data_IF_457226946907
#
_entry.id   IF_457226946907
#
_cell.length_a   1.000
_cell.length_b   1.000
_cell.length_c   1.000
_cell.angle_alpha   90.00
_cell.angle_beta   90.00
_cell.angle_gamma   90.00
#
_symmetry.space_group_name_H-M   'P 1'
#
loop_
_entity.id
_entity.type
_entity.pdbx_description
1 polymer ?
#
# COMPACT_ATOMS: atom_id res chain seq x y z
N UNK A 1 -42.80 -24.06 -32.16
CA UNK A 1 -42.23 -24.03 -31.03
C UNK A 1 -41.32 -25.19 -30.63
N UNK A 2 -40.75 -26.44 -30.81
CA UNK A 2 -39.97 -26.89 -30.47
C UNK A 2 -38.48 -26.72 -29.89
N UNK A 3 -38.07 -25.75 -31.56
CA UNK A 3 -37.04 -24.89 -31.44
C UNK A 3 -36.73 -23.84 -30.98
N UNK A 4 -37.71 -23.28 -29.76
CA UNK A 4 -37.30 -22.00 -29.35
C UNK A 4 -37.37 -22.41 -27.97
N UNK A 5 -37.94 -23.69 -27.40
CA UNK A 5 -37.48 -24.13 -26.23
C UNK A 5 -36.41 -24.35 -26.07
N UNK A 6 -35.81 -25.20 -26.68
CA UNK A 6 -34.14 -25.60 -26.43
C UNK A 6 -33.35 -24.62 -26.93
N UNK A 7 -33.57 -23.56 -27.57
CA UNK A 7 -32.48 -22.40 -27.46
C UNK A 7 -32.69 -21.54 -26.45
N UNK A 8 -33.69 -21.04 -25.51
CA UNK A 8 -33.92 -20.68 -24.15
C UNK A 8 -33.38 -21.61 -23.16
N UNK A 9 -33.67 -22.87 -22.93
CA UNK A 9 -32.94 -23.73 -22.48
C UNK A 9 -31.52 -23.46 -22.46
N UNK A 10 -31.09 -23.83 -23.63
CA UNK A 10 -29.50 -23.54 -23.98
C UNK A 10 -29.01 -21.91 -23.13
N UNK A 11 -29.77 -21.12 -23.30
CA UNK A 11 -29.85 -19.44 -23.33
C UNK A 11 -29.14 -19.61 -21.92
N UNK A 12 -30.13 -19.56 -20.82
CA UNK A 12 -30.50 -20.27 -19.16
C UNK A 12 -29.00 -20.45 -18.72
N UNK A 13 -28.54 -22.37 -19.34
CA UNK A 13 -27.58 -22.48 -19.18
C UNK A 13 -27.02 -21.75 -19.21
N UNK A 14 -26.41 -21.22 -20.71
CA UNK A 14 -25.32 -19.73 -20.45
C UNK A 14 -25.18 -19.19 -19.40
N UNK A 15 -26.26 -18.64 -18.77
CA UNK A 15 -26.33 -17.56 -18.02
C UNK A 15 -25.38 -18.72 -16.47
N UNK A 16 -26.20 -19.06 -16.17
CA UNK A 16 -25.73 -19.67 -15.44
C UNK A 16 -24.44 -20.26 -15.03
N UNK A 17 -23.84 -20.58 -16.25
CA UNK A 17 -22.34 -20.87 -15.98
C UNK A 17 -21.44 -19.54 -16.15
N UNK A 18 -22.30 -18.73 -16.91
CA UNK A 18 -21.38 -17.27 -16.42
C UNK A 18 -21.49 -16.73 -15.57
N UNK A 19 -22.43 -17.11 -14.48
CA UNK A 19 -22.67 -16.05 -13.01
C UNK A 19 -21.96 -17.21 -12.58
N UNK A 20 -21.67 -18.34 -12.36
CA UNK A 20 -21.02 -19.28 -11.82
C UNK A 20 -19.92 -18.62 -11.88
N UNK A 21 -18.88 -18.49 -13.00
CA UNK A 21 -18.15 -17.99 -13.27
C UNK A 21 -17.59 -16.70 -12.61
N UNK A 22 -18.33 -16.08 -12.77
CA UNK A 22 -18.12 -14.29 -12.12
C UNK A 22 -18.18 -14.89 -10.66
N UNK A 23 -18.75 -15.29 -10.12
CA UNK A 23 -18.82 -15.83 -8.37
C UNK A 23 -17.73 -16.46 -7.95
N UNK A 24 -16.97 -16.91 -8.71
CA UNK A 24 -15.69 -17.64 -8.77
C UNK A 24 -14.29 -16.52 -8.93
N UNK A 25 -14.54 -16.29 -9.61
CA UNK A 25 -13.46 -14.99 -9.95
C UNK A 25 -13.79 -14.08 -9.63
N UNK A 26 -14.78 -13.76 -8.42
CA UNK A 26 -14.88 -12.33 -7.45
C UNK A 26 -13.94 -13.37 -5.83
N UNK A 27 -14.25 -14.19 -5.51
CA UNK A 27 -13.68 -15.06 -4.56
C UNK A 27 -12.12 -15.07 -4.64
N UNK A 28 -12.07 -15.41 -5.68
CA UNK A 28 -10.35 -15.33 -6.24
C UNK A 28 -9.40 -14.37 -5.62
N UNK A 29 -10.16 -12.79 -6.63
CA UNK A 29 -10.01 -12.07 -6.38
C UNK A 29 -9.84 -10.88 -4.86
N UNK A 30 -10.78 -11.57 -4.21
CA UNK A 30 -10.66 -11.15 -2.75
C UNK A 30 -10.37 -12.10 -2.05
N UNK A 31 -9.59 -13.24 -2.26
CA UNK A 31 -8.57 -13.77 -1.50
C UNK A 31 -7.11 -13.54 -1.57
N UNK A 32 -7.24 -13.04 -3.19
CA UNK A 32 -5.96 -12.32 -3.34
C UNK A 32 -5.50 -11.06 -2.80
N UNK A 33 -6.47 -9.94 -2.48
CA UNK A 33 -6.11 -8.98 -2.16
C UNK A 33 -6.14 -9.14 -0.88
N UNK A 34 -6.47 -10.06 -0.27
CA UNK A 34 -6.31 -10.62 1.43
C UNK A 34 -4.71 -11.14 1.60
N UNK A 35 -4.10 -11.97 0.23
CA UNK A 35 -2.34 -12.17 0.56
C UNK A 35 -1.79 -11.14 0.58
N UNK A 36 -1.88 -10.36 -0.70
CA UNK A 36 -1.25 -9.37 -1.07
C UNK A 36 -1.11 -8.23 -0.15
N UNK A 37 -2.40 -8.23 0.79
CA UNK A 37 -2.31 -7.27 1.91
C UNK A 37 -1.95 -7.72 3.42
N UNK A 38 -1.55 -9.24 3.89
CA UNK A 38 -0.50 -9.62 4.49
C UNK A 38 0.33 -10.26 4.00
N UNK A 39 1.17 -9.28 2.88
CA UNK A 39 2.10 -9.65 2.45
C UNK A 39 2.92 -8.71 2.67
N UNK A 40 2.42 -7.44 2.40
CA UNK A 40 2.86 -6.22 2.49
C UNK A 40 2.58 -5.83 4.12
N UNK A 41 1.61 -6.02 4.34
CA UNK A 41 1.87 -6.11 6.11
C UNK A 41 3.54 -6.49 7.02
N UNK A 42 3.35 -8.33 6.42
CA UNK A 42 4.54 -8.85 6.80
C UNK A 42 6.37 -7.65 6.52
N UNK A 43 6.14 -7.48 4.97
CA UNK A 43 7.32 -7.07 5.09
C UNK A 43 7.51 -5.51 5.28
N UNK A 44 6.50 -4.75 5.94
CA UNK A 44 6.49 -3.56 6.91
C UNK A 44 7.02 -3.51 7.90
N UNK A 45 6.37 -4.74 8.40
CA UNK A 45 6.49 -5.03 10.01
C UNK A 45 8.16 -5.22 10.01
N UNK A 46 8.76 -5.94 9.58
CA UNK A 46 10.07 -6.37 9.80
C UNK A 46 11.13 -5.69 9.53
N UNK A 47 10.71 -4.82 8.50
CA UNK A 47 11.47 -3.43 8.37
C UNK A 47 11.83 -2.70 9.56
N UNK A 48 10.14 -2.31 9.79
CA UNK A 48 10.05 -1.71 11.50
C UNK A 48 10.66 -1.92 12.78
N UNK A 49 10.56 -3.21 12.48
CA UNK A 49 11.22 -3.75 13.68
C UNK A 49 12.93 -3.76 14.09
N UNK A 50 13.63 -3.96 12.74
CA UNK A 50 14.92 -3.50 12.98
C UNK A 50 15.03 -1.98 12.90
N UNK A 51 14.39 -1.11 12.73
CA UNK A 51 14.60 0.17 12.93
C UNK A 51 14.72 0.60 14.30
N UNK A 52 13.31 0.09 14.99
CA UNK A 52 13.58 0.07 16.72
C UNK A 52 13.79 -0.47 17.07
N UNK A 53 15.00 -1.65 17.17
CA UNK A 53 16.33 -2.42 17.24
C UNK A 53 17.62 -1.06 17.25
N UNK A 54 17.50 -0.20 17.02
CA UNK A 54 18.74 1.20 16.96
C UNK A 54 18.12 1.99 17.66
N UNK A 55 17.21 2.61 17.78
CA UNK A 55 16.56 3.72 18.69
C UNK A 55 17.64 4.24 19.89
N UNK A 56 18.36 4.83 19.60
CA UNK A 56 19.46 5.26 21.44
C UNK A 56 18.27 6.08 21.50
N UNK A 57 18.66 6.58 23.37
CA UNK A 57 17.57 7.51 24.15
C UNK A 57 17.72 8.48 23.24
N UNK A 58 19.10 8.98 22.71
CA UNK A 58 18.54 10.55 22.26
C UNK A 58 17.75 11.15 21.50
N UNK A 59 17.42 9.84 20.08
CA UNK A 59 16.33 9.92 19.16
C UNK A 59 15.04 9.51 19.32
N UNK A 60 14.79 9.55 20.82
CA UNK A 60 13.43 9.13 21.22
C UNK A 60 13.01 10.78 21.84
N UNK A 61 13.92 10.99 22.49
CA UNK A 61 13.99 12.52 22.94
C UNK A 61 13.48 13.72 21.85
N UNK A 62 14.45 13.48 21.07
CA UNK A 62 14.27 14.47 19.74
C UNK A 62 13.00 14.19 18.95
N UNK A 63 12.46 12.80 18.60
CA UNK A 63 11.32 12.87 18.51
C UNK A 63 9.70 13.26 19.08
N UNK A 64 9.91 13.43 20.71
CA UNK A 64 9.34 13.86 21.49
C UNK A 64 9.39 15.57 21.45
N UNK A 65 9.91 15.83 21.26
CA UNK A 65 10.59 17.51 21.02
C UNK A 65 9.99 18.26 19.93
N UNK A 66 10.31 17.51 18.81
CA UNK A 66 9.74 17.80 17.11
C UNK A 66 8.16 17.71 17.54
N UNK A 67 7.63 16.77 18.17
CA UNK A 67 5.82 16.61 17.95
C UNK A 67 5.46 17.57 18.85
N UNK A 68 6.02 18.09 20.03
CA UNK A 68 5.49 19.09 20.92
C UNK A 68 5.60 20.15 20.19
N UNK A 69 6.89 20.66 19.42
CA UNK A 69 7.47 21.82 19.26
C UNK A 69 6.56 22.03 17.86
N UNK A 70 5.94 21.34 16.92
CA UNK A 70 5.02 21.45 15.61
C UNK A 70 3.51 21.67 16.14
N UNK A 71 3.27 21.82 17.61
CA UNK A 71 1.20 21.66 17.57
C UNK A 71 1.13 22.91 17.59
N UNK A 72 -0.13 22.95 17.29
CA UNK A 72 -0.97 24.40 16.99
C UNK A 72 -0.93 25.30 18.48
N UNK A 73 -1.21 24.05 19.72
CA UNK A 73 -1.20 24.52 21.18
C UNK A 73 -0.34 24.84 21.72
N UNK A 74 1.16 24.72 21.10
CA UNK A 74 2.36 24.81 21.81
C UNK A 74 2.30 26.54 21.36
N UNK A 75 2.29 26.96 20.07
CA UNK A 75 2.70 28.04 19.54
C UNK A 75 1.51 29.22 19.87
N UNK A 76 0.69 28.74 20.67
CA UNK A 76 -0.43 29.67 21.75
C UNK A 76 -0.19 30.26 22.66
N UNK A 77 0.25 28.41 23.32
CA UNK A 77 1.01 28.90 24.93
C UNK A 77 2.30 29.47 25.47
N UNK A 78 3.15 29.63 23.66
CA UNK A 78 4.25 30.30 23.84
C UNK A 78 4.38 31.89 23.98
N UNK A 79 3.63 32.14 22.74
CA UNK A 79 3.46 33.52 22.33
C UNK A 79 2.78 34.08 23.98
N UNK A 80 1.79 33.06 24.76
CA UNK A 80 0.97 33.88 25.93
C UNK A 80 2.01 34.23 27.05
N UNK A 81 2.69 33.43 26.98
CA UNK A 81 4.21 33.41 28.00
C UNK A 81 5.07 34.60 27.33
N UNK A 82 5.15 35.00 26.28
CA UNK A 82 5.92 36.08 26.26
C UNK A 82 5.45 37.33 26.12
N UNK A 83 3.40 37.36 25.91
CA UNK A 83 2.88 38.13 25.81
C UNK A 83 2.74 38.56 27.98
N UNK A 84 2.61 37.66 28.53
CA UNK A 84 2.74 37.93 29.90
C UNK A 84 3.93 38.50 30.83
N UNK A 85 5.16 37.51 29.85
CA UNK A 85 6.52 38.23 30.65
C UNK A 85 6.98 39.66 30.31
N UNK A 86 6.37 40.03 28.81
CA UNK A 86 6.32 41.90 28.43
C UNK A 86 5.26 42.54 29.44
N UNK A 87 3.98 42.07 29.58
CA UNK A 87 3.12 42.99 30.51
C UNK A 87 3.64 42.82 31.86
N UNK A 88 3.67 41.82 32.87
CA UNK A 88 4.50 41.80 33.79
C UNK A 88 6.09 42.71 34.45
N UNK A 89 6.39 42.67 32.93
CA UNK A 89 8.05 43.73 32.75
C UNK A 89 7.49 45.15 32.73
N UNK A 90 6.78 45.33 31.73
CA UNK A 90 6.35 46.69 31.23
C UNK A 90 5.55 47.49 32.24
N UNK A 91 4.32 46.68 32.97
CA UNK A 91 3.26 47.93 34.10
C UNK A 91 4.41 47.40 35.24
N UNK A 92 5.35 46.75 35.89
CA UNK A 92 5.92 47.12 36.95
C UNK A 92 6.17 48.38 37.38
N UNK A 93 5.74 48.93 38.72
CA UNK A 93 5.90 49.99 38.69
C UNK A 93 6.76 50.42 39.99
N UNK A 94 7.97 49.25 40.32
CA UNK A 94 8.76 49.89 40.66
C UNK A 94 10.02 49.29 40.01
N UNK A 95 11.09 49.73 40.34
CA UNK A 95 12.61 49.17 39.75
C UNK A 95 13.54 47.91 40.22
N UNK A 96 13.02 47.48 41.44
CA UNK A 96 12.72 46.49 42.60
C UNK A 96 12.04 45.58 41.86
N UNK A 97 10.82 45.58 40.93
CA UNK A 97 9.97 44.34 40.44
C UNK A 97 10.60 44.21 39.14
N UNK A 98 11.45 45.59 38.11
CA UNK A 98 11.59 45.39 37.01
C UNK A 98 12.90 44.40 36.12
N UNK A 99 12.81 43.36 36.37
CA UNK A 99 13.62 42.47 36.27
C UNK A 99 14.28 42.37 34.35
N UNK A 100 13.30 42.73 33.60
CA UNK A 100 13.69 42.76 32.23
C UNK A 100 13.27 44.35 31.69
N UNK A 101 13.65 45.54 31.96
CA UNK A 101 12.91 46.34 31.19
C UNK A 101 13.50 46.72 29.50
N UNK A 102 12.21 47.16 28.79
CA UNK A 102 12.69 47.64 27.19
C UNK A 102 14.18 48.36 27.25
N UNK A 103 14.91 47.56 26.37
CA UNK A 103 14.34 46.90 25.20
C UNK A 103 14.20 45.33 25.22
N UNK A 104 14.11 45.02 26.39
CA UNK A 104 14.12 43.06 26.65
C UNK A 104 15.27 42.60 26.50
N UNK A 105 16.20 42.74 27.32
CA UNK A 105 17.97 42.17 26.72
C UNK A 105 17.88 40.69 27.15
N UNK A 106 16.99 40.28 28.30
CA UNK A 106 16.88 38.50 28.44
C UNK A 106 16.09 37.62 27.78
N UNK A 107 14.53 38.34 27.52
CA UNK A 107 13.62 37.71 26.61
C UNK A 107 14.29 37.63 25.47
N UNK A 108 14.96 38.34 24.80
CA UNK A 108 15.85 38.86 23.51
C UNK A 108 16.94 37.07 23.80
N UNK A 109 18.03 37.33 24.87
CA UNK A 109 18.90 36.59 24.92
C UNK A 109 18.35 34.62 24.90
N UNK A 110 17.21 34.59 25.64
CA UNK A 110 16.72 33.27 25.71
C UNK A 110 16.07 32.83 24.00
N UNK A 111 15.19 34.52 23.61
CA UNK A 111 14.73 33.81 22.44
C UNK A 111 15.65 33.15 21.08
N UNK A 112 17.11 34.07 21.43
CA UNK A 112 18.25 33.60 20.64
C UNK A 112 18.61 32.41 20.76
N UNK A 113 19.04 32.28 21.78
CA UNK A 113 18.95 30.66 22.33
C UNK A 113 18.50 29.88 21.77
N UNK A 114 17.17 29.79 21.79
CA UNK A 114 16.22 28.69 21.36
C UNK A 114 16.19 28.75 20.01
N UNK A 115 16.36 29.92 19.27
CA UNK A 115 16.08 29.70 18.16
C UNK A 115 17.63 29.52 16.94
N UNK A 116 18.63 29.28 18.21
CA UNK A 116 19.83 28.94 17.49
C UNK A 116 19.93 27.38 17.98
N UNK A 117 19.15 26.73 18.72
CA UNK A 117 18.95 25.64 18.92
C UNK A 117 18.00 24.68 18.23
N UNK A 118 17.09 25.51 17.40
CA UNK A 118 16.06 25.20 16.95
C UNK A 118 16.08 24.11 15.84
N UNK A 119 16.90 24.88 14.78
CA UNK A 119 17.47 24.63 13.58
C UNK A 119 18.16 23.03 13.74
N UNK A 120 18.94 22.73 14.45
CA UNK A 120 19.53 21.36 14.25
C UNK A 120 18.22 20.27 14.52
N UNK A 121 17.64 20.75 16.04
CA UNK A 121 16.69 19.48 15.79
C UNK A 121 15.51 19.71 15.49
N UNK A 122 15.43 20.18 14.17
CA UNK A 122 14.27 20.41 13.54
C UNK A 122 15.07 19.58 11.87
N UNK A 123 16.52 19.97 11.63
CA UNK A 123 17.30 19.38 10.73
C UNK A 123 17.74 17.73 11.16
N UNK A 124 17.90 17.01 12.40
CA UNK A 124 17.57 16.02 12.64
C UNK A 124 16.49 15.03 12.58
N UNK A 125 15.31 15.78 13.09
CA UNK A 125 14.27 15.30 12.86
C UNK A 125 13.84 15.07 11.13
N UNK A 126 14.18 16.07 10.73
CA UNK A 126 13.85 15.92 9.13
C UNK A 126 14.87 14.75 8.42
N UNK A 127 15.87 14.65 9.25
CA UNK A 127 16.94 13.68 8.26
C UNK A 127 16.60 12.21 8.60
N UNK A 128 15.70 12.29 9.87
CA UNK A 128 14.97 10.96 10.29
C UNK A 128 14.29 10.68 9.09
N UNK A 129 12.83 11.52 9.26
CA UNK A 129 11.90 11.41 8.36
C UNK A 129 12.23 10.76 7.15
N UNK A 130 13.11 11.71 6.51
CA UNK A 130 13.70 11.26 5.58
C UNK A 130 14.36 9.86 5.44
N UNK A 131 15.19 9.59 6.22
CA UNK A 131 15.63 8.25 5.66
C UNK A 131 14.76 7.56 6.37
N UNK A 132 13.47 7.54 7.18
CA UNK A 132 12.01 6.57 7.09
C UNK A 132 11.42 6.19 5.90
N UNK A 133 11.36 7.75 5.03
CA UNK A 133 10.60 7.68 3.43
C UNK A 133 11.55 7.15 2.92
N UNK A 134 12.55 7.68 2.79
CA UNK A 134 13.48 6.82 1.53
C UNK A 134 13.48 5.41 1.55
N UNK A 135 13.25 4.44 3.04
CA UNK A 135 13.10 3.26 3.50
C UNK A 135 12.43 2.68 2.25
N UNK A 136 10.83 3.25 2.64
CA UNK A 136 9.56 2.94 2.20
C UNK A 136 9.68 3.04 0.91
N UNK A 137 10.14 3.79 0.40
CA UNK A 137 10.42 3.85 -1.18
C UNK A 137 11.30 2.73 -1.46
N UNK A 138 11.69 2.69 -0.89
CA UNK A 138 12.95 1.04 -1.71
C UNK A 138 12.16 -0.09 -1.30
N UNK A 139 11.20 -0.01 -0.29
CA UNK A 139 10.46 -1.74 0.29
C UNK A 139 9.35 -1.26 -0.89
N UNK A 140 8.66 -0.31 -1.13
CA UNK A 140 7.63 -0.54 -2.34
C UNK A 140 8.29 -0.55 -3.81
N UNK A 141 9.34 -0.42 -3.94
CA UNK A 141 9.84 -0.25 -5.23
C UNK A 141 10.51 -1.72 -4.90
N UNK A 142 10.66 -2.41 -4.33
CA UNK A 142 11.06 -4.08 -4.05
C UNK A 142 10.01 -4.83 -4.45
N UNK A 143 8.44 -4.19 -3.96
CA UNK A 143 7.34 -5.38 -3.83
C UNK A 143 6.92 -5.19 -4.99
N UNK A 144 6.91 -3.88 -5.60
CA UNK A 144 6.59 -3.69 -7.51
C UNK A 144 7.19 -4.46 -8.29
N UNK A 145 8.61 -4.54 -8.30
CA UNK A 145 9.84 -5.29 -8.98
C UNK A 145 9.15 -6.74 -9.04
N UNK A 146 8.89 -7.16 -7.39
CA UNK A 146 8.62 -9.05 -7.56
C UNK A 146 7.44 -9.16 -7.76
N UNK A 147 5.98 -8.06 -7.80
CA UNK A 147 4.83 -8.03 -8.63
C UNK A 147 4.95 -7.72 -10.08
N UNK A 148 6.19 -7.37 -10.48
CA UNK A 148 6.11 -7.40 -12.17
C UNK A 148 7.07 -8.94 -12.76
N UNK A 149 8.03 -9.40 -11.75
CA UNK A 149 8.30 -10.93 -12.21
C UNK A 149 7.30 -11.63 -11.93
N UNK A 150 6.84 -11.90 -10.90
CA UNK A 150 5.67 -12.58 -10.84
C UNK A 150 4.41 -12.66 -11.95
N UNK A 151 4.23 -11.64 -12.15
CA UNK A 151 3.34 -11.62 -13.57
C UNK A 151 3.71 -11.77 -15.06
N UNK A 152 5.39 -11.44 -15.02
CA UNK A 152 6.01 -12.07 -16.58
C UNK A 152 5.82 -13.46 -16.73
N UNK A 153 6.41 -14.35 -15.10
CA UNK A 153 5.86 -15.90 -14.73
C UNK A 153 4.65 -16.51 -15.17
N UNK A 154 3.87 -15.59 -14.60
CA UNK A 154 2.20 -16.18 -14.43
C UNK A 154 1.77 -15.81 -16.11
N UNK A 155 2.26 -14.83 -16.79
CA UNK A 155 1.95 -14.92 -18.48
C UNK A 155 2.68 -16.13 -19.32
N UNK A 156 3.94 -16.59 -18.98
CA UNK A 156 4.68 -17.51 -19.41
C UNK A 156 3.60 -18.65 -19.47
N UNK A 157 3.11 -18.95 -18.08
CA UNK A 157 2.35 -20.62 -17.71
C UNK A 157 0.77 -20.23 -18.66
N UNK A 158 0.18 -19.00 -18.37
CA UNK A 158 -0.80 -18.68 -19.22
C UNK A 158 -0.10 -18.96 -21.23
N UNK A 159 0.34 -18.49 -21.57
CA UNK A 159 0.96 -18.77 -22.78
C UNK A 159 1.14 -20.74 -22.99
N UNK A 160 1.98 -20.91 -21.99
CA UNK A 160 2.19 -22.74 -21.69
C UNK A 160 0.63 -23.28 -22.28
N UNK A 161 -0.30 -23.02 -21.29
CA UNK A 161 -1.59 -23.38 -20.61
C UNK A 161 -2.29 -23.18 -22.47
N UNK A 162 -1.83 -22.07 -23.08
CA UNK A 162 -2.71 -21.90 -24.04
C UNK A 162 -2.32 -22.50 -25.47
N UNK A 163 -0.61 -23.18 -25.65
CA UNK A 163 -0.30 -24.13 -26.41
C UNK A 163 -1.21 -25.65 -26.50
N UNK A 164 -0.70 -25.65 -24.68
CA UNK A 164 -1.14 -27.45 -24.55
C UNK A 164 -2.61 -27.36 -25.11
N UNK A 165 -3.86 -26.17 -24.87
CA UNK A 165 -5.38 -26.20 -24.54
C UNK A 165 -5.63 -26.33 -26.46
N UNK A 166 -4.52 -26.04 -27.58
CA UNK A 166 -4.87 -25.42 -28.74
C UNK A 166 -3.85 -27.39 -29.21
N UNK A 167 -3.34 -27.70 -28.62
CA UNK A 167 -2.68 -29.07 -29.17
C UNK A 167 -3.88 -30.26 -28.75
N UNK A 168 -4.44 -30.03 -27.69
CA UNK A 168 -5.65 -31.30 -27.16
C UNK A 168 -6.63 -30.90 -28.08
N UNK A 169 -7.10 -29.33 -28.53
CA UNK A 169 -8.11 -29.38 -29.66
C UNK A 169 -8.11 -29.92 -30.92
N UNK A 170 -6.82 -29.79 -31.49
CA UNK A 170 -6.11 -30.08 -32.75
C UNK A 170 -6.31 -31.77 -32.12
N UNK A 171 -6.37 -32.86 -31.11
CA UNK A 171 -6.28 -34.08 -31.48
C UNK A 171 -7.57 -34.54 -31.20
N UNK A 172 -8.22 -33.81 -30.27
CA UNK A 172 -9.85 -34.26 -30.55
C UNK A 172 -10.59 -34.21 -31.14
N UNK A 173 -10.03 -32.88 -32.14
CA UNK A 173 -10.50 -32.87 -34.08
C UNK A 173 -10.52 -34.00 -34.72
N UNK A 174 -8.71 -34.35 -34.20
CA UNK A 174 -8.92 -35.76 -35.19
C UNK A 174 -9.57 -36.65 -34.70
N UNK A 175 -9.48 -37.12 -33.46
CA UNK A 175 -10.03 -38.28 -32.73
C UNK A 175 -11.55 -38.21 -33.36
N UNK A 176 -12.23 -37.19 -33.35
CA UNK A 176 -13.85 -37.10 -33.73
C UNK A 176 -13.90 -37.33 -35.42
N UNK A 177 -13.15 -37.18 -36.18
CA UNK A 177 -12.96 -37.61 -37.71
C UNK A 177 -12.77 -38.62 -38.02
N UNK A 178 -11.82 -39.29 -37.36
CA UNK A 178 -11.59 -41.21 -36.95
C UNK A 178 -12.71 -41.28 -36.62
N UNK A 179 -13.50 -41.25 -35.76
CA UNK A 179 -14.65 -41.72 -35.06
C UNK A 179 -15.63 -41.76 -35.86
N UNK A 180 -15.97 -40.58 -36.81
CA UNK A 180 -16.79 -40.82 -37.86
C UNK A 180 -16.78 -41.10 -39.05
N UNK A 181 -15.06 -41.24 -39.30
CA UNK A 181 -15.21 -42.28 -40.57
C UNK A 181 -14.69 -43.84 -40.26
N UNK A 182 -14.99 -44.22 -39.55
CA UNK A 182 -15.49 -45.85 -38.67
C UNK A 182 -16.83 -45.82 -38.68
N UNK A 183 -17.46 -44.48 -38.10
CA UNK A 183 -19.09 -45.13 -38.00
C UNK A 183 -19.73 -45.30 -39.31
N UNK A 184 -18.95 -44.53 -40.82
CA UNK A 184 -19.44 -44.61 -41.47
C UNK A 184 -18.87 -45.76 -42.53
N UNK A 185 -17.74 -46.32 -41.67
CA UNK A 185 -17.32 -47.69 -42.57
C UNK A 185 -18.21 -48.74 -42.37
N UNK A 186 -18.74 -48.69 -41.15
CA UNK A 186 -19.59 -49.26 -39.88
C UNK A 186 -21.47 -50.08 -41.31
N UNK A 187 -21.93 -48.27 -40.93
CA UNK A 187 -22.92 -48.58 -41.60
C UNK A 187 -23.09 -49.13 -43.01
N UNK A 188 -22.06 -48.97 -43.59
CA UNK A 188 -21.53 -49.04 -45.29
C UNK A 188 -22.27 -50.71 -45.35
N UNK A 189 -21.18 -51.46 -44.69
CA UNK A 189 -20.99 -52.70 -44.26
C UNK A 189 -22.87 -53.23 -43.21
N UNK A 190 -23.43 -52.42 -42.78
CA UNK A 190 -24.33 -53.25 -42.12
C UNK A 190 -25.44 -53.22 -43.08
N UNK A 191 -25.97 -52.26 -44.92
CA UNK A 191 -26.13 -52.40 -45.84
C UNK A 191 -26.13 -53.18 -46.67
N UNK A 192 -25.34 -54.29 -46.67
CA UNK A 192 -24.83 -55.16 -47.45
C UNK A 192 -24.82 -56.08 -47.49
N UNK A 193 -25.52 -56.77 -45.97
CA UNK A 193 -26.10 -57.95 -45.72
C UNK A 193 -27.79 -57.57 -45.42
#
# INVERSE_FOLDING_TARGET
MAKTKDMDAAAEKIEKEAELARDDLSRYSSRLNGLVAEFEQRIHSKVNEEYDKTTRWPDKLADRIAQFGGSWRFIVIFFAVLALWIVINSLALTKAVRFDGPPFILLNLVLSFLAGFQAPIIMMSQNRQAARDKRESMIDYAINYKAELEIDDMQGHLHRLEADFASFRSETKRDMEEIKALLRSTDAKGKAD
#
